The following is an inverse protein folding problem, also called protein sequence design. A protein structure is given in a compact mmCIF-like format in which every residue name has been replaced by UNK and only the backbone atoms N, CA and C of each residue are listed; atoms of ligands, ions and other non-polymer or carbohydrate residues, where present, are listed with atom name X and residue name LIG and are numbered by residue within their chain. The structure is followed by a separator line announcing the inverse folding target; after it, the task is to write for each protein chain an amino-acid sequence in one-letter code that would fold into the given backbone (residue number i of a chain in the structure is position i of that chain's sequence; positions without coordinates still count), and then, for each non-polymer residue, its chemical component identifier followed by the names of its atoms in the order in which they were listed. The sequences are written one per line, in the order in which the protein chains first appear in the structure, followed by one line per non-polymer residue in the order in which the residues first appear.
data_IF_315070972864
#
_entry.id   IF_315070972864
#
_cell.length_a   1.000
_cell.length_b   1.000
_cell.length_c   1.000
_cell.angle_alpha   90.00
_cell.angle_beta   90.00
_cell.angle_gamma   90.00
#
_symmetry.space_group_name_H-M   'P 1'
#
loop_
_entity.id
_entity.type
_entity.pdbx_description
1 polymer ?
#
# COMPACT_ATOMS: atom_id res chain seq x y z
N UNK A 1 8.29 -2.09 -6.64
CA UNK A 1 8.48 -3.76 -6.05
C UNK A 1 9.24 -4.31 -7.84
N UNK A 2 10.36 -4.71 -7.38
CA UNK A 2 11.25 -5.50 -8.07
C UNK A 2 11.59 -6.79 -8.05
N UNK A 3 12.56 -7.64 -8.73
CA UNK A 3 12.71 -9.13 -8.94
C UNK A 3 11.60 -9.99 -8.81
N UNK A 4 10.17 -10.16 -9.31
CA UNK A 4 9.60 -11.06 -8.44
C UNK A 4 9.75 -12.49 -8.75
N UNK A 5 9.52 -13.50 -7.75
CA UNK A 5 9.48 -14.80 -7.38
C UNK A 5 7.94 -15.66 -7.74
N UNK A 6 7.67 -15.92 -8.88
CA UNK A 6 6.33 -16.80 -8.95
C UNK A 6 6.52 -18.28 -8.67
N UNK A 7 5.21 -18.92 -7.96
CA UNK A 7 5.21 -20.19 -7.82
C UNK A 7 3.73 -19.87 -7.88
N UNK A 8 3.38 -20.75 -9.13
CA UNK A 8 2.04 -21.40 -9.78
C UNK A 8 1.82 -22.76 -8.98
N UNK A 9 0.67 -22.64 -8.72
CA UNK A 9 -0.36 -24.22 -8.20
C UNK A 9 -1.46 -24.29 -8.80
N UNK A 10 -1.95 -24.34 -9.83
CA UNK A 10 -3.01 -24.97 -10.67
C UNK A 10 -3.88 -23.71 -10.77
N UNK A 11 -4.88 -22.90 -10.06
CA UNK A 11 -5.70 -22.22 -9.69
C UNK A 11 -5.12 -21.12 -8.34
N UNK A 12 -4.30 -21.73 -8.06
CA UNK A 12 -3.45 -20.32 -6.85
C UNK A 12 -1.85 -20.06 -6.85
N UNK A 13 -1.54 -19.49 -7.20
CA UNK A 13 -0.01 -18.75 -6.37
C UNK A 13 0.47 -18.26 -5.68
N UNK A 14 1.92 -17.85 -5.42
CA UNK A 14 2.10 -17.20 -4.18
C UNK A 14 3.43 -15.95 -5.45
N UNK A 15 3.50 -15.08 -5.01
CA UNK A 15 4.73 -14.05 -5.51
C UNK A 15 5.62 -13.26 -4.18
N UNK A 16 7.42 -13.61 -4.67
CA UNK A 16 7.84 -12.95 -3.70
C UNK A 16 8.32 -12.08 -4.31
N UNK A 17 8.21 -10.87 -4.15
CA UNK A 17 9.07 -9.62 -4.81
C UNK A 17 9.19 -8.52 -3.71
N UNK A 18 10.41 -8.61 -4.20
CA UNK A 18 11.27 -7.52 -2.86
C UNK A 18 10.41 -5.47 -3.51
N UNK A 19 10.23 -4.59 -2.14
CA UNK A 19 9.74 -3.75 -2.39
C UNK A 19 10.51 -2.31 -1.62
N UNK A 20 10.64 -1.38 -1.70
CA UNK A 20 10.40 0.06 -1.56
C UNK A 20 9.72 0.77 -1.71
N UNK A 21 9.09 1.41 -0.51
CA UNK A 21 7.68 2.09 -0.19
C UNK A 21 8.46 3.70 0.12
N UNK A 22 8.39 4.47 -0.53
CA UNK A 22 8.63 6.17 0.03
C UNK A 22 7.56 6.83 0.19
N UNK A 23 7.10 7.57 1.63
CA UNK A 23 5.91 8.14 1.72
C UNK A 23 6.05 9.73 2.57
N UNK A 24 5.50 10.49 1.34
CA UNK A 24 5.42 11.72 1.60
C UNK A 24 4.13 12.29 2.03
N UNK A 25 3.81 13.44 3.18
CA UNK A 25 2.89 14.05 3.72
C UNK A 25 2.51 15.32 3.39
N UNK A 26 3.99 16.36 4.18
CA UNK A 26 3.59 17.68 3.55
C UNK A 26 5.08 17.76 3.08
N UNK A 27 4.96 17.81 1.63
CA UNK A 27 6.54 17.94 0.41
C UNK A 27 7.03 18.98 0.84
N UNK A 28 6.79 20.12 0.82
CA UNK A 28 7.50 21.66 1.31
C UNK A 28 8.28 21.45 2.77
N UNK A 29 8.25 20.43 3.54
CA UNK A 29 8.99 20.16 4.99
C UNK A 29 9.79 19.08 4.84
N UNK A 30 11.13 19.35 5.15
CA UNK A 30 11.67 18.60 4.69
C UNK A 30 11.73 16.72 5.31
N UNK A 31 11.49 17.25 6.72
CA UNK A 31 11.27 15.96 7.40
C UNK A 31 10.18 15.12 7.12
N UNK A 32 9.10 15.28 6.27
CA UNK A 32 7.67 14.87 6.34
C UNK A 32 7.58 13.67 5.26
N UNK A 33 8.87 13.01 5.54
CA UNK A 33 9.04 11.57 4.38
C UNK A 33 9.15 10.35 5.18
N UNK A 34 9.06 9.09 5.14
CA UNK A 34 9.17 7.84 5.70
C UNK A 34 9.42 6.65 4.64
N UNK A 35 10.71 5.99 4.38
CA UNK A 35 10.63 4.98 4.24
C UNK A 35 10.79 3.66 4.52
N UNK A 36 10.24 2.32 3.58
CA UNK A 36 10.00 1.13 4.08
C UNK A 36 10.75 0.53 2.87
N UNK A 37 11.48 -1.12 3.44
CA UNK A 37 12.14 -1.82 2.38
C UNK A 37 11.80 -2.74 3.53
N UNK A 38 11.50 -3.91 2.42
CA UNK A 38 11.13 -5.23 2.40
C UNK A 38 10.82 -6.69 1.19
N UNK A 39 10.15 -7.31 1.64
CA UNK A 39 9.25 -8.05 0.38
C UNK A 39 7.96 -8.27 1.05
N UNK A 40 7.30 -8.31 -0.43
CA UNK A 40 5.98 -8.94 -0.29
C UNK A 40 6.45 -10.78 -0.16
N UNK A 41 5.24 -11.00 0.38
CA UNK A 41 4.72 -12.59 0.20
C UNK A 41 3.64 -12.80 -0.12
N UNK A 42 3.16 -12.43 -1.51
CA UNK A 42 1.74 -12.65 -1.31
C UNK A 42 1.27 -13.79 -2.13
N UNK A 43 -0.04 -14.00 -1.65
CA UNK A 43 -1.00 -15.00 -2.12
C UNK A 43 -2.17 -14.66 -3.23
N UNK A 44 -2.11 -15.34 -4.62
CA UNK A 44 -3.38 -15.17 -5.22
C UNK A 44 -4.12 -16.26 -5.59
N UNK A 45 -5.55 -16.40 -5.95
CA UNK A 45 -6.18 -17.03 -6.70
C UNK A 45 -7.03 -16.58 -7.77
N UNK A 46 -7.53 -17.72 -8.63
CA UNK A 46 -7.86 -17.39 -10.00
C UNK A 46 -9.36 -16.98 -9.35
N UNK A 47 -9.98 -15.66 -10.12
CA UNK A 47 -11.07 -15.26 -10.36
C UNK A 47 -11.48 -14.91 -11.75
N UNK A 48 -12.27 -14.96 -12.26
CA UNK A 48 -12.67 -15.13 -13.41
C UNK A 48 -13.75 -13.61 -13.21
N UNK A 49 -13.98 -12.95 -12.63
CA UNK A 49 -14.34 -12.03 -12.60
C UNK A 49 -13.36 -10.16 -12.06
N UNK A 50 -12.16 -10.99 -12.21
CA UNK A 50 -10.33 -9.99 -12.10
C UNK A 50 -10.36 -9.85 -13.79
N UNK A 51 -9.97 -8.85 -13.68
CA UNK A 51 -9.77 -8.75 -15.71
C UNK A 51 -8.76 -9.22 -15.48
N UNK A 52 -7.32 -9.22 -14.81
CA UNK A 52 -6.36 -9.90 -15.19
C UNK A 52 -6.66 -11.55 -14.90
N UNK A 53 -7.87 -12.09 -14.30
CA UNK A 53 -7.86 -13.26 -14.14
C UNK A 53 -7.62 -14.23 -12.52
N UNK A 54 -6.77 -13.05 -11.77
CA UNK A 54 -5.83 -12.96 -10.73
C UNK A 54 -6.44 -12.30 -9.90
N UNK A 55 -6.63 -12.72 -8.65
CA UNK A 55 -6.60 -11.78 -7.34
C UNK A 55 -6.01 -12.41 -6.38
N UNK A 56 -5.09 -10.72 -5.36
CA UNK A 56 -4.42 -11.18 -4.47
C UNK A 56 -5.99 -11.11 -3.44
N UNK A 57 -5.18 -12.83 -2.43
CA UNK A 57 -5.83 -13.08 -1.84
C UNK A 57 -5.45 -13.08 -0.12
N UNK A 58 -3.90 -12.78 -0.67
CA UNK A 58 -3.12 -12.24 0.72
C UNK A 58 -1.91 -11.27 0.56
N UNK A 59 -1.37 -10.87 1.68
CA UNK A 59 -0.78 -9.61 1.13
C UNK A 59 0.41 -9.99 2.59
N UNK A 60 1.74 -10.28 2.90
CA UNK A 60 2.51 -10.37 4.27
C UNK A 60 3.37 -9.37 3.21
N UNK A 61 3.76 -8.34 4.31
CA UNK A 61 4.91 -7.47 4.19
C UNK A 61 6.01 -8.77 5.12
N UNK A 62 7.30 -8.80 4.56
CA UNK A 62 8.10 -9.10 5.81
C UNK A 62 9.30 -7.74 5.69
N UNK A 63 9.51 -6.74 6.95
CA UNK A 63 10.21 -5.78 6.76
C UNK A 63 11.93 -5.93 7.36
N UNK A 64 12.92 -5.32 6.63
CA UNK A 64 13.84 -5.73 6.87
C UNK A 64 14.22 -4.25 7.09
N UNK A 65 14.25 -3.11 7.00
CA UNK A 65 14.48 -1.86 7.20
C UNK A 65 13.73 -0.40 7.22
N UNK A 66 13.81 0.58 8.12
CA UNK A 66 13.04 1.80 7.59
C UNK A 66 14.04 2.86 7.97
N UNK A 67 13.55 4.42 6.87
CA UNK A 67 14.25 5.49 7.31
C UNK A 67 13.48 6.67 7.38
N UNK A 68 13.63 7.85 8.18
CA UNK A 68 12.48 8.76 7.78
C UNK A 68 12.03 9.15 8.82
N UNK A 69 10.95 9.64 9.31
CA UNK A 69 9.92 10.33 10.28
C UNK A 69 8.74 9.76 10.00
N UNK A 70 8.52 8.07 11.06
CA UNK A 70 7.82 7.20 10.83
C UNK A 70 6.15 7.88 11.23
N UNK A 71 6.38 9.26 12.26
CA UNK A 71 4.89 9.58 12.79
C UNK A 71 4.35 10.07 11.33
N UNK A 72 4.64 10.48 10.39
CA UNK A 72 3.77 10.99 9.53
C UNK A 72 2.81 10.12 8.83
N UNK A 73 2.54 8.68 9.08
CA UNK A 73 2.07 7.76 8.70
C UNK A 73 0.22 7.91 10.05
N UNK A 74 0.60 7.76 11.03
CA UNK A 74 -0.54 8.20 11.84
C UNK A 74 -1.18 9.37 11.57
N UNK A 75 -0.34 10.60 11.04
CA UNK A 75 -0.55 11.84 11.00
C UNK A 75 -1.64 12.32 9.61
N UNK A 76 -0.87 11.44 8.53
CA UNK A 76 -1.83 11.20 7.25
C UNK A 76 -2.63 10.33 7.12
N UNK A 77 -3.08 9.57 8.31
CA UNK A 77 -3.85 8.59 8.57
C UNK A 77 -5.49 9.84 9.38
N UNK A 78 -5.18 10.27 10.33
CA UNK A 78 -5.75 11.36 11.07
C UNK A 78 -6.39 12.05 9.85
N UNK A 79 -5.22 12.76 9.06
CA UNK A 79 -5.49 14.01 8.15
C UNK A 79 -6.87 13.15 7.02
N UNK A 80 -6.66 12.13 6.74
CA UNK A 80 -6.84 11.48 5.73
C UNK A 80 -8.94 11.13 6.15
N UNK A 81 -8.96 10.52 6.98
CA UNK A 81 -10.39 10.73 8.44
C UNK A 81 -11.06 12.03 8.37
N UNK A 82 -10.24 13.11 8.54
CA UNK A 82 -10.83 14.44 8.30
C UNK A 82 -11.69 14.44 7.34
N UNK A 83 -10.81 14.64 6.24
CA UNK A 83 -10.77 15.00 5.01
C UNK A 83 -12.47 14.18 4.34
N UNK A 84 -12.34 12.61 4.71
CA UNK A 84 -13.16 11.98 4.02
C UNK A 84 -14.99 12.38 4.96
N UNK A 85 -14.32 12.67 5.99
CA UNK A 85 -15.63 13.09 6.96
C UNK A 85 -16.42 14.22 6.51
N UNK A 86 -15.84 14.77 5.94
CA UNK A 86 -16.00 16.62 5.37
C UNK A 86 -16.51 16.28 3.63
N UNK A 87 -16.39 14.98 3.23
CA UNK A 87 -16.40 14.75 2.08
C UNK A 87 -15.46 15.64 0.68
N UNK A 88 -14.25 16.59 1.71
CA UNK A 88 -13.53 17.13 0.88
C UNK A 88 -12.41 16.54 -0.12
N UNK A 89 -12.62 15.03 -0.02
CA UNK A 89 -11.88 14.20 -1.10
C UNK A 89 -12.35 13.04 -1.23
N UNK A 90 -11.53 12.29 -3.26
CA UNK A 90 -12.35 10.69 -2.94
C UNK A 90 -11.10 10.08 -2.57
N UNK A 91 -10.93 8.87 -1.91
CA UNK A 91 -9.61 7.94 -1.96
C UNK A 91 -9.63 7.12 -3.24
N UNK A 92 -8.59 7.33 -3.99
CA UNK A 92 -8.05 6.61 -4.70
C UNK A 92 -7.04 5.49 -4.38
N UNK A 93 -7.24 4.86 -3.95
CA UNK A 93 -6.28 3.63 -3.69
C UNK A 93 -4.98 3.55 -2.16
N UNK A 94 -5.15 3.04 -1.33
CA UNK A 94 -4.55 2.20 -1.29
C UNK A 94 -4.27 1.07 0.72
N UNK A 95 -4.09 -0.13 0.13
CA UNK A 95 -3.64 -1.28 1.48
C UNK A 95 -4.14 -1.67 2.74
N UNK A 96 -4.77 -3.17 2.43
CA UNK A 96 -5.50 -3.34 3.59
C UNK A 96 -4.33 -4.15 4.07
N UNK A 97 -3.68 -3.96 4.97
CA UNK A 97 -1.82 -5.00 5.60
C UNK A 97 -2.76 -5.08 7.06
N UNK A 98 -3.24 -6.20 8.09
CA UNK A 98 -3.39 -6.43 8.95
C UNK A 98 -4.66 -5.21 10.07
N UNK A 99 -5.43 -4.72 8.75
CA UNK A 99 -7.05 -3.95 9.37
C UNK A 99 -5.83 -2.26 9.50
N UNK A 100 -5.01 -1.79 9.09
CA UNK A 100 -4.92 -0.57 8.71
C UNK A 100 -4.94 -0.82 7.60
N UNK A 101 -5.24 1.02 7.44
CA UNK A 101 -5.72 2.10 6.13
C UNK A 101 -4.80 2.96 5.72
N UNK A 102 -4.41 2.25 4.60
CA UNK A 102 -3.22 3.33 4.11
C UNK A 102 -3.47 4.02 2.58
N UNK A 103 -4.52 5.22 2.78
CA UNK A 103 -4.66 5.65 1.70
C UNK A 103 -3.49 6.89 0.82
N UNK A 104 -3.68 6.94 -0.41
CA UNK A 104 -3.05 8.30 -1.51
C UNK A 104 -4.33 8.99 -0.99
N UNK A 105 -4.49 10.21 -0.29
CA UNK A 105 -5.42 11.47 -0.41
C UNK A 105 -5.51 12.37 -1.54
N UNK A 106 -6.57 11.91 -2.81
CA UNK A 106 -6.42 13.05 -3.66
C UNK A 106 -7.23 14.01 -3.35
N UNK A 107 -7.28 15.27 -3.67
CA UNK A 107 -8.50 16.41 -3.51
C UNK A 107 -9.22 16.25 -4.69
N UNK A 108 -10.56 16.45 -4.70
CA UNK A 108 -11.33 16.69 -5.89
C UNK A 108 -11.03 17.89 -6.78
N UNK A 109 -10.84 17.45 -7.80
CA UNK A 109 -10.41 19.13 -8.82
C UNK A 109 -12.12 19.32 -8.89
N UNK A 110 -12.05 20.54 -8.42
CA UNK A 110 -13.07 21.14 -9.15
C UNK A 110 -13.09 21.43 -10.45
#
# INVERSE_FOLDING_TARGET
MTNPVIALDGDVASCRMYMQAHHVFEPDKEDSWFTIGGYYDDKLGRDDQSPTGWKLTGVTLLFFGKRGNDSIIPMARSKGKQLLANKLIYVSACWHIRGDFYSTVRRNRA
#
